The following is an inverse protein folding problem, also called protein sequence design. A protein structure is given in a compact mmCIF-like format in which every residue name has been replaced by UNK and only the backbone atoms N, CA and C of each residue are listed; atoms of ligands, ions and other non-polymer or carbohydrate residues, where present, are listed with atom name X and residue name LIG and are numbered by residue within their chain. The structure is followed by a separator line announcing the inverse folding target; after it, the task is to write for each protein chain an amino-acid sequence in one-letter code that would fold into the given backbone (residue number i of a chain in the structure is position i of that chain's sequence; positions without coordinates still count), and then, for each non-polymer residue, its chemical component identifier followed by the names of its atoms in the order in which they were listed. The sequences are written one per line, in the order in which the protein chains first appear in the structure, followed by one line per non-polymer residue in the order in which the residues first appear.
data_IF_460056072392
#
_entry.id   IF_460056072392
#
_cell.length_a   1.000
_cell.length_b   1.000
_cell.length_c   1.000
_cell.angle_alpha   90.00
_cell.angle_beta   90.00
_cell.angle_gamma   90.00
#
_symmetry.space_group_name_H-M   'P 1'
#
loop_
_entity.id
_entity.type
_entity.pdbx_description
1 polymer ?
#
# COMPACT_ATOMS: atom_id res chain seq x y z
N UNK A 1 -6.21 17.98 13.58
CA UNK A 1 -6.85 17.58 12.73
C UNK A 1 -8.28 17.20 13.46
N UNK A 2 -9.38 18.15 13.00
CA UNK A 2 -10.66 18.16 13.49
C UNK A 2 -11.50 16.92 13.43
N UNK A 3 -12.05 16.54 14.33
CA UNK A 3 -12.92 15.60 14.87
C UNK A 3 -13.89 15.25 13.52
N UNK A 4 -14.64 16.19 13.00
CA UNK A 4 -15.60 16.25 11.87
C UNK A 4 -15.14 15.33 10.44
N UNK A 5 -13.44 15.46 10.52
CA UNK A 5 -13.48 15.22 9.24
C UNK A 5 -13.34 13.03 9.64
N UNK A 6 -12.92 12.56 11.00
CA UNK A 6 -12.79 11.44 10.91
C UNK A 6 -14.39 10.74 10.84
N UNK A 7 -15.64 11.34 11.43
CA UNK A 7 -16.78 10.84 11.21
C UNK A 7 -17.52 11.08 9.68
N UNK A 8 -17.14 12.03 9.06
CA UNK A 8 -17.52 12.04 7.47
C UNK A 8 -16.65 10.97 6.69
N UNK A 9 -15.46 10.47 6.83
CA UNK A 9 -14.93 9.09 6.31
C UNK A 9 -15.93 8.10 6.93
N UNK A 10 -16.19 7.90 7.95
CA UNK A 10 -16.92 6.48 8.50
C UNK A 10 -18.14 6.77 8.05
N UNK A 11 -18.78 7.48 7.91
CA UNK A 11 -20.23 8.11 7.17
C UNK A 11 -20.21 7.31 5.59
N UNK A 12 -19.35 7.94 4.83
CA UNK A 12 -18.95 7.51 3.35
C UNK A 12 -18.81 6.20 3.09
N UNK A 13 -17.42 5.71 3.93
CA UNK A 13 -17.25 4.37 4.22
C UNK A 13 -18.87 3.19 4.62
N UNK A 14 -19.14 3.71 5.61
CA UNK A 14 -20.60 3.12 5.78
C UNK A 14 -21.96 2.66 4.95
N UNK A 15 -21.62 3.89 4.20
CA UNK A 15 -22.68 4.00 2.64
C UNK A 15 -22.50 3.36 1.62
N UNK A 16 -20.57 3.63 1.02
CA UNK A 16 -20.08 2.63 -0.23
C UNK A 16 -19.91 1.21 0.53
N UNK A 17 -20.20 0.63 1.27
CA UNK A 17 -20.57 -0.59 1.84
C UNK A 17 -22.43 -1.07 1.94
N UNK A 18 -23.18 -0.15 2.14
CA UNK A 18 -24.54 -0.69 1.50
C UNK A 18 -24.99 -0.14 0.18
N UNK A 19 -24.55 0.36 -0.43
CA UNK A 19 -24.14 0.38 -1.90
C UNK A 19 -24.08 -0.41 -2.51
N UNK A 20 -22.68 -0.54 -2.15
CA UNK A 20 -22.15 -1.83 -3.31
C UNK A 20 -22.28 -3.10 -2.95
N UNK A 21 -23.34 -3.51 -2.23
CA UNK A 21 -23.66 -4.98 -2.07
C UNK A 21 -25.64 -5.06 -3.02
N UNK A 22 -25.78 -3.90 -4.05
CA UNK A 22 -27.05 -4.05 -3.92
C UNK A 22 -27.59 -4.44 -5.91
N UNK A 23 -26.53 -5.53 -6.29
CA UNK A 23 -27.24 -5.60 -7.82
C UNK A 23 -28.69 -6.80 -7.67
N UNK A 24 -28.83 -7.08 -6.19
CA UNK A 24 -29.93 -7.92 -5.37
C UNK A 24 -31.20 -7.01 -5.49
N UNK A 25 -30.95 -6.28 -4.81
CA UNK A 25 -32.08 -5.17 -4.25
C UNK A 25 -32.67 -4.21 -5.27
N UNK A 26 -31.89 -3.85 -6.28
CA UNK A 26 -32.17 -3.09 -7.41
C UNK A 26 -33.39 -4.13 -8.43
N UNK A 27 -33.27 -5.26 -8.09
CA UNK A 27 -33.48 -6.33 -8.95
C UNK A 27 -34.82 -6.72 -8.17
N UNK A 28 -35.50 -6.57 -6.98
CA UNK A 28 -36.50 -6.27 -6.43
C UNK A 28 -37.02 -5.47 -6.01
N UNK A 29 -36.89 -4.35 -6.26
CA UNK A 29 -37.58 -3.13 -6.01
C UNK A 29 -37.82 -2.62 -7.35
N UNK A 30 -38.33 -3.08 -7.82
CA UNK A 30 -38.79 -2.91 -9.12
C UNK A 30 -39.28 -1.25 -9.67
N UNK A 31 -38.45 -0.33 -10.42
CA UNK A 31 -39.18 0.91 -10.59
C UNK A 31 -39.83 0.53 -11.94
N UNK A 32 -41.60 0.77 -11.79
CA UNK A 32 -42.95 0.15 -12.46
C UNK A 32 -42.66 0.92 -14.25
N UNK A 33 -41.89 0.86 -14.60
CA UNK A 33 -41.39 1.78 -15.91
C UNK A 33 -41.04 1.07 -17.40
N UNK A 34 -39.93 0.32 -17.37
CA UNK A 34 -39.19 -0.55 -18.19
C UNK A 34 -38.36 -1.51 -17.74
N UNK A 35 -38.83 -2.93 -18.06
CA UNK A 35 -37.50 -3.74 -17.70
C UNK A 35 -36.68 -3.29 -18.29
N UNK A 36 -35.56 -3.62 -17.89
CA UNK A 36 -34.06 -3.67 -18.21
C UNK A 36 -33.63 -4.70 -18.53
N UNK A 37 -32.97 -4.83 -19.79
CA UNK A 37 -32.83 -6.13 -20.76
C UNK A 37 -31.78 -7.16 -20.34
N UNK A 38 -31.38 -6.59 -18.91
CA UNK A 38 -30.58 -7.78 -18.30
C UNK A 38 -30.56 -7.44 -16.60
N UNK A 39 -31.04 -8.94 -16.15
CA UNK A 39 -30.94 -9.24 -14.71
C UNK A 39 -29.17 -9.49 -14.33
N UNK A 40 -28.57 -9.04 -13.39
CA UNK A 40 -27.43 -9.42 -13.10
C UNK A 40 -27.02 -10.24 -11.94
N UNK A 41 -26.99 -11.26 -11.44
CA UNK A 41 -27.25 -12.27 -10.29
C UNK A 41 -26.30 -12.90 -9.57
N UNK A 42 -25.23 -12.76 -8.74
CA UNK A 42 -24.14 -13.35 -8.56
C UNK A 42 -23.20 -13.14 -9.66
N UNK A 43 -22.95 -12.37 -10.82
CA UNK A 43 -22.49 -12.64 -12.02
C UNK A 43 -22.79 -13.40 -13.04
N UNK A 44 -23.97 -13.97 -13.25
CA UNK A 44 -25.01 -14.30 -14.26
C UNK A 44 -25.55 -13.29 -14.89
N UNK A 45 -24.84 -13.47 -16.25
CA UNK A 45 -25.99 -12.65 -16.96
C UNK A 45 -26.66 -13.50 -17.45
N UNK A 46 -28.62 -13.60 -17.50
CA UNK A 46 -29.11 -14.30 -18.35
C UNK A 46 -30.37 -13.75 -18.46
N UNK A 47 -30.55 -14.05 -20.05
CA UNK A 47 -31.13 -13.16 -21.18
C UNK A 47 -32.95 -13.41 -20.94
N UNK A 48 -33.08 -12.78 -20.35
CA UNK A 48 -34.95 -12.26 -19.96
C UNK A 48 -35.80 -12.27 -20.64
N UNK A 49 -35.46 -12.26 -22.08
CA UNK A 49 -36.36 -12.32 -23.29
C UNK A 49 -36.74 -13.71 -23.73
N UNK A 50 -35.51 -14.59 -23.44
CA UNK A 50 -35.75 -16.07 -24.12
C UNK A 50 -36.54 -16.82 -22.82
N UNK A 51 -36.53 -16.22 -21.54
CA UNK A 51 -37.16 -16.72 -21.03
C UNK A 51 -39.04 -16.16 -20.76
N UNK A 52 -39.20 -15.20 -20.90
CA UNK A 52 -40.34 -14.43 -21.34
C UNK A 52 -41.37 -14.96 -22.55
N UNK A 53 -40.86 -16.22 -23.34
CA UNK A 53 -41.83 -16.48 -24.35
C UNK A 53 -42.72 -17.56 -24.06
N UNK A 54 -44.16 -17.16 -24.21
CA UNK A 54 -45.14 -17.94 -23.62
C UNK A 54 -45.30 -19.51 -24.01
N UNK A 55 -44.38 -20.06 -25.24
CA UNK A 55 -44.04 -21.38 -25.48
C UNK A 55 -43.26 -22.07 -25.77
N UNK A 56 -42.16 -20.97 -24.87
CA UNK A 56 -41.01 -21.93 -24.98
C UNK A 56 -40.56 -23.17 -24.19
N UNK A 57 -39.98 -24.41 -24.33
CA UNK A 57 -39.79 -25.75 -23.70
C UNK A 57 -39.66 -25.27 -22.56
N UNK A 58 -38.81 -24.07 -22.12
CA UNK A 58 -37.98 -23.56 -21.30
C UNK A 58 -38.41 -23.37 -19.72
N UNK A 59 -39.81 -22.46 -20.04
CA UNK A 59 -40.21 -22.06 -18.67
C UNK A 59 -40.36 -22.81 -17.03
N UNK A 60 -41.04 -23.93 -17.14
CA UNK A 60 -40.61 -24.71 -16.01
C UNK A 60 -39.68 -25.04 -15.27
N UNK A 61 -38.32 -25.14 -16.74
CA UNK A 61 -36.82 -25.49 -16.14
C UNK A 61 -36.09 -24.05 -15.84
N UNK A 62 -36.86 -23.21 -16.28
CA UNK A 62 -35.98 -22.03 -15.38
C UNK A 62 -36.93 -21.79 -14.27
N UNK A 63 -37.87 -22.02 -13.79
CA UNK A 63 -38.38 -21.40 -12.37
C UNK A 63 -37.82 -22.42 -11.94
N UNK A 64 -37.43 -23.68 -11.97
CA UNK A 64 -36.91 -24.83 -11.25
C UNK A 64 -35.16 -24.57 -11.30
N UNK A 65 -34.94 -23.87 -11.90
CA UNK A 65 -33.55 -23.81 -12.45
C UNK A 65 -33.22 -22.04 -11.23
N UNK A 66 -33.97 -21.11 -11.25
CA UNK A 66 -34.02 -20.20 -10.71
C UNK A 66 -34.24 -20.53 -9.21
N UNK A 67 -35.69 -21.30 -8.63
CA UNK A 67 -35.78 -21.79 -7.36
C UNK A 67 -34.68 -22.42 -6.64
N UNK A 68 -33.60 -22.79 -7.06
CA UNK A 68 -32.47 -23.72 -6.95
C UNK A 68 -31.19 -22.98 -6.51
N UNK A 69 -31.42 -21.58 -7.60
CA UNK A 69 -30.22 -20.72 -7.58
C UNK A 69 -30.15 -19.36 -6.26
N UNK A 70 -31.87 -19.47 -6.13
CA UNK A 70 -31.83 -18.47 -5.07
C UNK A 70 -31.25 -18.40 -3.46
N UNK A 71 -31.44 -19.64 -3.38
CA UNK A 71 -30.70 -20.14 -1.87
C UNK A 71 -29.06 -20.41 -2.22
N UNK A 72 -28.85 -20.36 -3.20
CA UNK A 72 -26.86 -20.43 -3.79
C UNK A 72 -26.78 -18.94 -3.13
N UNK A 73 -27.64 -18.56 -3.92
CA UNK A 73 -26.86 -16.74 -4.51
C UNK A 73 -26.94 -16.00 -2.50
N UNK A 74 -28.21 -16.15 -2.22
CA UNK A 74 -28.01 -15.84 -0.83
C UNK A 74 -27.14 -16.39 -0.13
N UNK A 75 -26.70 -17.79 0.36
CA UNK A 75 -25.86 -18.69 0.50
C UNK A 75 -24.38 -17.69 0.52
N UNK A 76 -23.77 -17.69 -0.83
CA UNK A 76 -22.58 -16.33 -1.58
C UNK A 76 -22.92 -15.49 -0.75
N UNK A 77 -23.43 -14.44 -1.05
CA UNK A 77 -23.73 -13.26 -0.80
C UNK A 77 -23.20 -13.22 0.74
N UNK A 78 -23.80 -13.67 1.70
CA UNK A 78 -23.91 -14.08 3.25
C UNK A 78 -22.48 -14.43 3.48
N UNK A 79 -21.46 -15.14 3.11
CA UNK A 79 -20.37 -16.00 3.14
C UNK A 79 -19.28 -14.65 2.66
N UNK A 80 -19.61 -14.53 1.25
CA UNK A 80 -18.49 -13.48 0.27
C UNK A 80 -18.87 -12.11 0.68
N UNK A 81 -19.76 -11.93 0.78
CA UNK A 81 -19.67 -10.32 0.89
C UNK A 81 -18.68 -9.79 2.71
N UNK A 82 -19.15 -10.40 3.66
CA UNK A 82 -17.99 -10.04 4.64
C UNK A 82 -16.73 -10.47 4.73
N UNK A 83 -16.25 -11.48 3.77
CA UNK A 83 -14.87 -11.68 3.24
C UNK A 83 -14.65 -10.59 2.31
N UNK A 84 -14.98 -10.30 1.40
CA UNK A 84 -14.61 -9.06 0.45
C UNK A 84 -14.64 -7.76 1.12
N UNK A 85 -15.69 -7.42 2.02
CA UNK A 85 -15.68 -6.28 2.77
C UNK A 85 -14.40 -6.23 3.26
N UNK A 86 -14.25 -7.39 4.16
CA UNK A 86 -12.86 -7.29 5.44
C UNK A 86 -11.71 -6.96 4.75
N UNK A 87 -11.68 -7.59 3.07
CA UNK A 87 -10.17 -7.57 2.07
C UNK A 87 -10.31 -5.83 2.05
N UNK A 88 -11.26 -5.46 1.43
CA UNK A 88 -11.30 -4.37 1.15
C UNK A 88 -10.97 -2.92 2.44
N UNK A 89 -11.51 -3.38 3.92
CA UNK A 89 -11.40 -2.45 4.61
C UNK A 89 -9.94 -2.41 5.11
N UNK A 90 -9.32 -4.11 5.04
CA UNK A 90 -7.63 -4.27 5.47
C UNK A 90 -7.00 -3.10 4.19
N UNK A 91 -6.96 -3.68 2.79
CA UNK A 91 -6.63 -2.52 1.80
C UNK A 91 -6.76 -1.13 2.01
N UNK A 92 -7.58 -0.22 1.90
CA UNK A 92 -8.10 0.90 2.11
C UNK A 92 -7.12 1.60 3.94
N UNK A 93 -6.96 0.79 4.63
CA UNK A 93 -5.98 0.86 6.03
C UNK A 93 -5.05 0.59 5.48
N UNK A 94 -4.59 -0.39 4.72
CA UNK A 94 -2.96 -0.20 4.05
C UNK A 94 -2.37 1.41 3.18
N UNK A 95 -3.56 1.94 2.56
CA UNK A 95 -3.82 2.79 1.82
C UNK A 95 -3.63 4.12 2.64
N UNK A 96 -3.94 4.54 3.64
CA UNK A 96 -4.12 5.16 4.62
C UNK A 96 -2.84 5.07 5.32
N UNK A 97 -2.25 4.20 5.85
CA UNK A 97 -0.99 3.84 6.16
C UNK A 97 0.32 4.15 5.08
N UNK A 98 -0.03 3.95 3.95
CA UNK A 98 0.88 5.00 2.90
C UNK A 98 1.13 6.10 2.63
N UNK A 99 -0.44 6.90 2.77
CA UNK A 99 -0.47 8.27 2.82
C UNK A 99 0.49 8.87 3.97
N UNK A 100 0.61 8.49 5.01
CA UNK A 100 1.22 8.92 6.47
C UNK A 100 2.86 8.92 6.39
N UNK A 101 3.35 8.04 5.07
CA UNK A 101 4.97 7.68 4.57
C UNK A 101 5.81 9.45 3.96
N UNK A 102 5.72 10.40 4.76
CA UNK A 102 6.41 11.26 4.55
C UNK A 102 7.68 10.99 3.18
N UNK A 103 7.73 12.03 2.06
CA UNK A 103 8.43 11.62 0.78
C UNK A 103 9.62 12.12 1.42
N UNK A 104 10.80 11.66 0.75
CA UNK A 104 12.37 11.85 0.83
C UNK A 104 12.51 13.39 0.58
N UNK A 105 11.71 13.96 0.15
CA UNK A 105 12.01 15.45 0.08
C UNK A 105 12.47 16.70 1.12
N UNK A 106 11.97 16.41 2.12
CA UNK A 106 11.99 17.24 3.64
C UNK A 106 11.98 15.88 4.68
N UNK A 107 13.56 16.28 5.11
CA UNK A 107 13.81 15.08 6.18
C UNK A 107 13.12 15.78 7.45
N UNK A 108 12.99 17.05 7.84
CA UNK A 108 12.19 17.48 8.60
C UNK A 108 10.52 16.84 8.94
N UNK A 109 10.41 16.45 7.99
CA UNK A 109 8.88 15.76 7.49
C UNK A 109 8.89 14.08 8.10
N UNK A 110 10.15 13.77 7.74
CA UNK A 110 10.37 12.14 7.77
C UNK A 110 9.99 11.55 8.90
N UNK A 111 9.71 10.86 9.21
CA UNK A 111 9.11 10.13 10.50
C UNK A 111 9.25 8.24 10.22
N UNK A 112 10.42 8.21 11.08
CA UNK A 112 10.88 6.34 10.66
C UNK A 112 9.66 5.57 10.97
N UNK A 113 8.51 5.95 11.89
CA UNK A 113 7.88 4.97 12.43
C UNK A 113 6.45 4.82 11.45
N UNK A 114 6.42 6.07 10.61
CA UNK A 114 5.46 5.89 9.31
C UNK A 114 5.64 4.43 8.32
N UNK A 115 6.82 5.31 8.09
CA UNK A 115 8.12 3.80 7.36
C UNK A 115 7.45 2.40 7.64
N UNK A 116 7.89 2.39 9.15
CA UNK A 116 8.12 0.86 9.99
C UNK A 116 6.62 0.56 10.08
N UNK A 117 5.71 1.35 9.68
CA UNK A 117 4.07 0.71 10.08
C UNK A 117 3.91 0.50 8.45
N UNK A 118 4.41 0.89 7.42
CA UNK A 118 3.79 0.47 5.85
C UNK A 118 4.80 -0.33 6.10
N UNK A 119 5.78 -0.75 5.99
CA UNK A 119 6.37 -2.02 5.73
C UNK A 119 5.90 -3.57 6.69
N UNK A 120 5.56 -3.16 7.94
CA UNK A 120 5.09 -4.23 8.67
C UNK A 120 3.66 -4.22 8.14
N UNK A 121 2.76 -3.58 7.53
CA UNK A 121 1.45 -3.79 7.14
C UNK A 121 1.82 -4.40 6.06
N UNK A 122 2.68 -4.43 4.97
CA UNK A 122 2.37 -4.70 3.75
C UNK A 122 3.79 -6.29 3.64
N UNK A 123 4.58 -6.41 4.74
CA UNK A 123 5.10 -7.68 4.84
C UNK A 123 4.55 -8.78 5.06
N UNK A 124 3.34 -9.08 6.06
CA UNK A 124 2.96 -10.44 6.15
C UNK A 124 1.59 -10.41 4.69
N UNK A 125 1.49 -9.70 3.81
CA UNK A 125 0.55 -9.80 2.82
C UNK A 125 1.40 -10.72 1.50
N UNK A 126 2.93 -10.88 1.85
CA UNK A 126 3.56 -11.41 0.80
C UNK A 126 4.19 -10.69 -0.77
N UNK A 127 5.28 -10.90 -0.98
CA UNK A 127 5.72 -9.82 -2.25
C UNK A 127 4.60 -10.02 -3.18
N UNK A 128 4.09 -10.77 -3.73
CA UNK A 128 2.81 -10.36 -5.04
C UNK A 128 2.42 -9.79 -4.52
N UNK A 129 1.37 -9.69 -3.30
CA UNK A 129 0.21 -8.75 -2.53
C UNK A 129 0.38 -7.31 -2.14
N UNK A 130 1.89 -7.68 -1.80
CA UNK A 130 2.14 -6.15 -1.29
C UNK A 130 2.34 -5.15 -2.50
N UNK A 131 3.15 -5.78 -3.44
CA UNK A 131 3.58 -5.14 -5.03
C UNK A 131 2.45 -4.76 -5.43
N UNK A 132 1.21 -5.75 -5.57
CA UNK A 132 0.18 -5.13 -6.27
C UNK A 132 -0.63 -4.04 -5.19
N UNK A 133 -0.72 -4.43 -4.08
CA UNK A 133 -1.36 -3.39 -3.46
C UNK A 133 -0.63 -1.64 -3.39
N UNK A 134 0.56 -2.11 -3.62
CA UNK A 134 1.36 -0.47 -3.83
C UNK A 134 1.28 -0.17 -5.14
N UNK A 135 0.88 -1.06 -6.55
CA UNK A 135 0.67 -0.73 -7.60
C UNK A 135 -1.09 -0.25 -7.83
N UNK A 136 -1.67 -0.43 -7.13
CA UNK A 136 -3.15 -0.06 -6.73
C UNK A 136 -3.08 1.60 -6.18
N UNK A 137 -2.16 1.94 -5.19
CA UNK A 137 -1.94 2.70 -3.90
C UNK A 137 -2.05 4.13 -5.20
N UNK A 138 -0.47 3.78 -6.30
CA UNK A 138 -0.14 4.38 -6.84
C UNK A 138 -0.81 5.27 -8.22
N UNK A 139 -1.60 3.95 -8.87
CA UNK A 139 -2.92 4.62 -9.51
C UNK A 139 -3.73 6.13 -9.30
N UNK A 140 -3.74 6.13 -8.36
CA UNK A 140 -4.38 7.20 -6.98
C UNK A 140 -4.15 8.36 -6.27
N UNK A 141 -2.52 8.21 -5.84
CA UNK A 141 -1.61 9.20 -5.62
C UNK A 141 -0.32 9.19 -5.85
N UNK A 142 0.49 10.02 -5.10
CA UNK A 142 1.68 10.37 -5.65
C UNK A 142 3.17 9.95 -5.55
N UNK A 143 2.93 8.94 -4.90
CA UNK A 143 3.93 8.24 -4.17
C UNK A 143 4.97 8.56 -3.73
N UNK A 144 5.09 9.64 -3.50
CA UNK A 144 6.60 10.21 -2.93
C UNK A 144 6.99 9.32 -1.71
N UNK A 145 7.06 8.97 -0.96
CA UNK A 145 7.28 7.65 0.33
C UNK A 145 7.19 6.68 -0.11
N UNK A 146 7.06 6.11 -1.40
CA UNK A 146 7.14 5.05 -1.65
C UNK A 146 8.07 3.97 -2.37
N UNK A 147 9.27 4.84 -2.76
CA UNK A 147 10.76 4.24 -2.81
C UNK A 147 11.34 3.69 -1.64
N UNK A 148 11.06 4.60 -0.47
CA UNK A 148 11.34 4.34 1.02
C UNK A 148 11.17 3.01 1.29
N UNK A 149 9.78 3.06 0.84
CA UNK A 149 9.27 1.37 2.03
C UNK A 149 9.61 0.29 0.73
N UNK A 150 9.80 0.84 -0.10
CA UNK A 150 10.28 -0.39 -1.43
C UNK A 150 11.63 -0.52 -1.00
N UNK A 151 12.37 0.00 -0.31
CA UNK A 151 13.92 0.34 -0.47
C UNK A 151 13.89 -0.90 0.97
N UNK A 152 13.01 -0.68 2.33
CA UNK A 152 13.33 -1.22 3.68
C UNK A 152 12.20 -1.89 3.67
N UNK A 153 11.33 -2.48 2.74
CA UNK A 153 10.42 -3.64 2.29
C UNK A 153 11.38 -4.87 1.75
N UNK A 154 12.23 -4.63 1.30
CA UNK A 154 13.32 -6.12 0.54
C UNK A 154 14.61 -5.74 0.82
N UNK A 155 15.49 -6.96 1.06
CA UNK A 155 16.70 -7.45 1.31
C UNK A 155 17.50 -6.66 -0.07
N UNK A 156 18.60 -6.52 0.65
CA UNK A 156 19.61 -6.13 -0.17
C UNK A 156 20.17 -7.30 -1.50
N UNK A 157 20.09 -7.15 -2.38
CA UNK A 157 20.16 -8.14 -3.71
C UNK A 157 21.58 -8.44 -3.73
N UNK A 158 21.92 -9.96 -3.54
CA UNK A 158 23.68 -10.45 -3.19
C UNK A 158 23.88 -11.36 -4.09
N UNK A 159 24.40 -11.24 -5.56
CA UNK A 159 24.85 -10.29 -6.00
C UNK A 159 24.07 -8.58 -6.55
N UNK A 160 23.92 -7.38 -7.03
CA UNK A 160 25.32 -6.82 -6.55
C UNK A 160 25.67 -6.18 -5.45
N UNK A 161 25.19 -6.66 -4.17
CA UNK A 161 25.74 -6.10 -2.73
C UNK A 161 24.80 -4.54 -2.41
N UNK A 162 23.70 -3.91 -3.40
CA UNK A 162 23.07 -2.45 -3.21
C UNK A 162 21.71 -2.88 -3.88
N UNK A 163 20.73 -1.97 -3.35
CA UNK A 163 19.68 -1.53 -3.72
C UNK A 163 19.80 -0.79 -5.17
N UNK A 164 18.50 -0.72 -6.04
CA UNK A 164 18.54 0.45 -6.84
C UNK A 164 18.67 1.61 -6.54
N UNK A 165 19.45 2.57 -7.09
CA UNK A 165 18.98 3.92 -6.79
C UNK A 165 18.20 4.79 -7.44
N UNK A 166 17.42 5.15 -6.59
CA UNK A 166 16.42 6.32 -7.13
C UNK A 166 17.20 7.62 -7.37
N UNK A 167 16.07 7.53 -8.86
CA UNK A 167 16.31 8.40 -9.76
C UNK A 167 15.95 9.93 -9.70
N UNK A 168 16.24 10.59 -8.22
CA UNK A 168 14.94 11.71 -7.70
C UNK A 168 16.10 12.79 -7.94
N UNK A 169 16.97 13.12 -8.18
CA UNK A 169 18.15 14.44 -8.02
C UNK A 169 19.79 13.36 -7.43
N UNK A 170 20.53 14.66 -6.71
CA UNK A 170 21.47 13.99 -5.85
C UNK A 170 21.08 14.67 -4.59
N UNK A 171 21.60 14.48 -3.27
CA UNK A 171 21.44 14.66 -2.19
C UNK A 171 22.10 16.06 -2.10
N UNK A 172 21.57 17.08 -0.92
CA UNK A 172 22.40 17.98 -1.23
C UNK A 172 23.32 18.22 0.07
N UNK A 173 24.73 18.19 -0.57
CA UNK A 173 25.60 18.53 0.80
C UNK A 173 25.62 17.12 1.06
N UNK A 174 25.71 15.90 0.38
CA UNK A 174 26.09 14.80 0.70
C UNK A 174 26.82 14.03 -0.30
N UNK A 175 27.68 13.84 -0.67
CA UNK A 175 28.57 12.74 -1.69
C UNK A 175 28.18 11.96 -1.58
N UNK A 176 27.73 11.69 -3.58
CA UNK A 176 27.35 9.92 -3.64
C UNK A 176 29.01 9.68 -3.17
N UNK A 177 28.22 8.06 -2.38
CA UNK A 177 29.40 7.23 -2.43
C UNK A 177 30.33 6.52 -3.44
N UNK A 178 31.32 6.63 -3.42
CA UNK A 178 31.53 6.01 -4.68
C UNK A 178 32.01 4.38 -4.33
N UNK A 179 31.70 3.85 -3.38
CA UNK A 179 31.07 2.66 -3.24
C UNK A 179 29.59 2.58 -2.47
N UNK A 180 28.82 1.80 -3.43
CA UNK A 180 27.31 2.32 -2.98
C UNK A 180 26.87 0.69 -1.98
N UNK A 181 27.65 -0.51 -2.19
CA UNK A 181 27.92 -1.46 -1.28
C UNK A 181 27.93 -0.71 0.70
N UNK A 182 29.05 0.70 0.90
CA UNK A 182 28.76 0.87 2.02
C UNK A 182 27.60 1.56 2.49
N UNK A 183 27.01 2.17 1.52
CA UNK A 183 25.38 2.76 1.99
C UNK A 183 24.14 2.09 1.13
N UNK A 184 23.83 0.64 0.84
CA UNK A 184 23.36 -0.58 0.61
C UNK A 184 21.81 -0.13 0.05
N UNK A 185 21.45 1.11 1.08
CA UNK A 185 20.17 1.08 0.64
C UNK A 185 19.92 2.51 0.72
N UNK A 186 21.03 3.20 -0.18
CA UNK A 186 20.84 4.91 -0.08
C UNK A 186 19.88 5.35 -0.31
N UNK A 187 19.14 6.38 0.28
CA UNK A 187 19.17 7.43 1.05
C UNK A 187 19.11 6.51 2.51
N UNK A 188 18.66 5.67 2.49
CA UNK A 188 17.92 5.19 3.65
C UNK A 188 19.19 4.03 4.59
N UNK A 189 19.36 4.52 5.29
CA UNK A 189 20.19 3.06 6.35
C UNK A 189 19.38 2.60 7.38
N UNK A 190 19.43 1.35 7.73
CA UNK A 190 18.60 0.32 8.16
C UNK A 190 19.67 -0.05 9.30
N UNK A 191 19.30 0.38 11.11
CA UNK A 191 20.10 0.10 12.06
C UNK A 191 18.98 -0.24 12.83
N UNK A 192 18.81 -1.30 13.64
CA UNK A 192 18.36 -1.87 14.55
C UNK A 192 16.62 -2.14 14.34
N UNK A 193 16.28 -1.88 12.87
CA UNK A 193 15.65 -2.80 12.57
C UNK A 193 14.72 -0.60 12.32
N UNK A 194 15.36 0.37 12.58
CA UNK A 194 14.87 1.50 12.47
C UNK A 194 15.45 1.73 11.05
N UNK A 195 14.59 2.96 9.86
CA UNK A 195 15.07 3.00 8.60
C UNK A 195 14.82 4.66 9.25
N UNK A 196 16.19 4.74 9.21
CA UNK A 196 16.88 6.40 9.07
C UNK A 196 17.42 7.29 7.87
N UNK A 197 16.75 8.07 7.58
CA UNK A 197 17.22 8.76 6.58
C UNK A 197 18.13 9.79 6.64
N UNK A 198 19.33 9.93 5.53
CA UNK A 198 20.84 10.31 5.80
C UNK A 198 20.50 11.62 5.52
N UNK A 199 19.64 12.35 4.71
CA UNK A 199 20.38 13.75 4.04
C UNK A 199 19.22 14.28 3.93
N UNK A 200 19.00 15.32 3.45
CA UNK A 200 17.99 16.61 3.21
C UNK A 200 17.81 17.12 1.50
N UNK A 201 16.92 17.26 1.23
CA UNK A 201 17.31 18.14 -0.29
C UNK A 201 17.19 17.50 -1.38
N UNK A 202 16.28 17.29 -2.63
CA UNK A 202 17.22 16.53 -3.69
C UNK A 202 17.16 17.65 -4.52
N UNK A 203 18.37 18.05 -5.22
CA UNK A 203 18.98 18.84 -6.43
C UNK A 203 18.40 18.20 -7.44
N UNK A 204 16.95 18.49 -8.22
CA UNK A 204 16.76 18.01 -9.35
C UNK A 204 17.74 18.14 -10.21
N UNK A 205 18.62 18.17 -10.85
CA UNK A 205 19.30 18.94 -12.10
C UNK A 205 18.17 18.36 -13.38
N UNK A 206 18.31 18.60 -14.43
CA UNK A 206 17.64 18.79 -15.02
C UNK A 206 16.78 17.92 -15.76
N UNK A 207 17.02 16.13 -15.22
CA UNK A 207 16.56 15.33 -15.31
C UNK A 207 15.06 15.03 -14.56
N UNK A 208 14.19 14.22 -15.36
CA UNK A 208 13.06 13.63 -14.56
C UNK A 208 13.12 12.76 -14.20
N UNK A 209 12.40 12.96 -12.49
CA UNK A 209 12.63 12.20 -11.32
C UNK A 209 11.91 10.93 -12.25
N UNK A 210 12.75 9.79 -11.85
CA UNK A 210 11.81 8.47 -11.78
C UNK A 210 10.76 8.29 -10.88
N UNK A 211 9.92 7.91 -11.35
CA UNK A 211 8.73 7.46 -11.09
C UNK A 211 8.44 6.22 -10.09
N UNK A 212 7.83 6.20 -9.26
CA UNK A 212 7.96 4.55 -8.36
C UNK A 212 7.47 3.55 -8.54
N UNK A 213 6.85 3.42 -9.90
CA UNK A 213 6.56 2.32 -10.86
C UNK A 213 7.77 1.72 -11.41
N UNK A 214 8.73 2.14 -11.59
CA UNK A 214 9.55 1.41 -12.01
C UNK A 214 10.34 0.95 -11.36
N UNK A 215 10.49 1.66 -9.62
CA UNK A 215 10.98 0.31 -8.95
C UNK A 215 10.63 -0.55 -8.07
N UNK A 216 9.07 -0.78 -8.32
CA UNK A 216 8.00 -2.03 -8.34
C UNK A 216 8.22 -2.47 -9.22
N UNK A 217 8.29 -2.24 -10.31
CA UNK A 217 8.97 -3.45 -11.25
C UNK A 217 10.19 -4.01 -10.97
N UNK A 218 10.91 -3.28 -10.72
CA UNK A 218 12.50 -4.06 -10.55
C UNK A 218 12.22 -4.86 -9.26
N UNK A 219 11.59 -4.50 -7.75
CA UNK A 219 11.20 -5.79 -6.70
C UNK A 219 10.02 -6.45 -6.67
N UNK A 220 9.59 -6.45 -8.02
CA UNK A 220 9.00 -7.18 -8.43
C UNK A 220 9.94 -8.38 -9.64
N UNK A 221 10.72 -8.00 -10.26
CA UNK A 221 11.54 -9.32 -10.83
C UNK A 221 12.84 -9.80 -10.23
N UNK A 222 13.36 -8.63 -9.13
CA UNK A 222 14.71 -8.89 -8.31
C UNK A 222 14.36 -9.17 -6.83
N UNK A 223 13.18 -8.48 -6.62
CA UNK A 223 13.70 -8.15 -5.02
C UNK A 223 13.37 -9.95 -4.33
N UNK A 224 14.32 -9.60 -3.40
CA UNK A 224 13.48 -10.66 -1.99
C UNK A 224 13.09 -10.08 -0.64
N UNK A 225 11.59 -10.54 -0.42
CA UNK A 225 10.88 -9.67 0.80
C UNK A 225 11.72 -10.01 1.87
N UNK A 226 11.72 -9.43 3.08
CA UNK A 226 12.45 -9.22 4.20
C UNK A 226 11.59 -10.75 4.82
N UNK A 227 12.00 -11.46 5.25
CA UNK A 227 11.83 -12.65 6.26
C UNK A 227 10.67 -12.43 7.71
N UNK A 228 11.41 -10.60 7.75
CA UNK A 228 10.40 -10.88 9.41
C UNK A 228 10.21 -9.09 9.28
N UNK A 229 9.05 -8.76 9.76
CA UNK A 229 8.35 -7.66 9.97
C UNK A 229 9.65 -6.72 10.85
N UNK A 230 9.95 -5.57 10.90
CA UNK A 230 10.32 -4.47 11.46
C UNK A 230 10.45 -4.25 12.88
N UNK A 231 11.25 -4.84 13.93
CA UNK A 231 10.62 -5.04 15.45
C UNK A 231 12.07 -3.52 16.05
N UNK A 232 11.86 -2.29 16.06
CA UNK A 232 12.81 -1.64 16.26
C UNK A 232 13.20 -1.28 17.87
N UNK A 233 14.15 -1.33 18.28
CA UNK A 233 15.30 -1.71 19.44
C UNK A 233 14.33 -0.56 21.05
N UNK A 234 13.96 -1.33 21.64
CA UNK A 234 13.53 -0.74 22.52
C UNK A 234 13.80 0.95 23.13
N UNK A 235 15.58 0.89 22.76
CA UNK A 235 15.94 2.15 23.17
C UNK A 235 16.61 3.03 21.86
N UNK A 236 15.66 3.60 21.33
CA UNK A 236 15.82 4.51 19.23
C UNK A 236 17.29 5.11 19.89
N UNK A 237 17.29 5.92 21.11
CA UNK A 237 18.41 6.93 21.29
C UNK A 237 19.82 6.40 20.79
N UNK A 238 20.10 5.43 21.72
CA UNK A 238 20.79 4.34 21.48
C UNK A 238 21.30 3.79 20.30
N UNK A 239 20.50 3.20 19.47
CA UNK A 239 20.76 2.72 17.95
C UNK A 239 21.08 4.30 17.26
N UNK A 240 20.50 5.33 17.82
CA UNK A 240 21.24 6.71 16.80
C UNK A 240 23.02 6.60 17.05
N UNK A 241 23.11 6.82 18.84
CA UNK A 241 24.33 6.92 18.85
C UNK A 241 25.32 5.53 18.59
N UNK A 242 24.52 4.25 18.09
CA UNK A 242 25.47 3.30 17.39
C UNK A 242 25.46 3.41 16.11
N UNK A 243 24.64 4.41 15.34
CA UNK A 243 24.76 4.36 14.03
C UNK A 243 26.05 5.59 13.65
N UNK A 244 25.96 6.51 14.71
CA UNK A 244 26.24 7.53 14.56
C UNK A 244 27.79 7.38 14.55
N UNK A 245 28.26 6.84 15.25
CA UNK A 245 29.54 6.22 15.69
C UNK A 245 30.07 5.47 14.53
N UNK A 246 29.49 4.11 14.07
CA UNK A 246 29.52 3.56 12.75
C UNK A 246 29.56 4.40 11.59
N UNK A 247 28.90 5.33 11.37
CA UNK A 247 28.84 6.07 10.02
C UNK A 247 30.70 6.86 10.30
N UNK A 248 31.00 7.72 11.35
CA UNK A 248 32.01 8.19 11.23
C UNK A 248 33.46 7.32 11.41
N UNK A 249 32.90 6.30 11.81
CA UNK A 249 34.01 5.33 11.56
C UNK A 249 34.40 4.67 10.23
N UNK A 250 33.19 4.69 9.24
CA UNK A 250 33.54 5.09 7.80
C UNK A 250 33.50 6.19 6.59
N UNK A 251 34.04 6.97 7.33
CA UNK A 251 34.26 8.50 7.51
C UNK A 251 32.66 9.02 6.27
N UNK A 252 31.86 8.34 6.56
CA UNK A 252 30.47 9.16 5.94
C UNK A 252 30.41 10.55 6.85
N UNK A 253 30.04 11.34 6.08
CA UNK A 253 29.62 12.85 6.74
C UNK A 253 28.47 12.82 6.40
N UNK A 254 27.79 13.28 7.69
CA UNK A 254 26.20 13.52 7.60
C UNK A 254 25.84 14.59 8.84
N UNK A 255 24.46 15.08 8.81
CA UNK A 255 24.29 16.05 9.60
C UNK A 255 23.65 15.70 10.77
N UNK A 256 24.04 15.69 11.90
CA UNK A 256 23.77 14.77 13.19
C UNK A 256 22.38 15.24 13.64
N UNK A 257 22.59 16.70 13.37
CA UNK A 257 20.94 17.13 13.71
C UNK A 257 19.84 16.50 12.99
N UNK A 258 20.05 15.99 12.16
CA UNK A 258 18.86 15.39 11.52
C UNK A 258 18.59 13.90 12.05
N UNK A 259 19.56 12.98 12.20
CA UNK A 259 19.16 11.84 13.06
C UNK A 259 19.05 12.13 14.56
N UNK A 260 19.44 13.29 14.60
CA UNK A 260 19.09 12.90 16.70
C UNK A 260 17.93 13.80 16.52
N UNK A 261 17.18 14.58 15.67
CA UNK A 261 15.32 14.78 15.73
C UNK A 261 14.48 13.58 15.45
N UNK A 262 15.37 12.58 14.37
CA UNK A 262 14.50 11.45 14.20
C UNK A 262 14.46 10.31 15.39
N UNK A 263 15.48 10.68 15.95
CA UNK A 263 15.87 9.90 17.68
C UNK A 263 14.59 10.02 18.28
N UNK A 264 14.63 11.57 18.72
CA UNK A 264 13.59 12.25 19.20
C UNK A 264 12.34 11.76 18.86
N UNK A 265 11.82 12.36 17.52
CA UNK A 265 10.56 11.42 16.88
C UNK A 265 10.18 10.28 16.94
N UNK A 266 11.32 9.25 17.09
CA UNK A 266 10.97 7.97 17.50
C UNK A 266 10.39 7.55 18.89
N UNK A 267 11.06 8.38 19.94
CA UNK A 267 10.98 8.57 21.55
C UNK A 267 9.60 8.78 21.72
N UNK A 268 9.50 9.84 21.21
CA UNK A 268 7.72 10.62 20.95
C UNK A 268 6.41 10.09 20.61
N UNK A 269 6.81 8.93 19.87
CA UNK A 269 5.66 8.12 18.80
C UNK A 269 5.87 6.48 19.64
N UNK A 270 6.15 6.24 19.90
CA UNK A 270 6.52 4.72 20.66
C UNK A 270 5.93 4.38 22.27
#
# INVERSE_FOLDING_TARGET
MSAHSAQSRRVMLAAAICFSGCGTYYNLVGNSGALPELHVYGGVRDNVRELAQPNGPSVLLAKSASALDMPFTAVGDTVTLPVTLAQSVKRLHIFVILDEVSGYRSPHDYKPQTVIRAVNALQPLGKKRALATIDEYLETHSGGGIFLVLLVLFDVPNPPGHMPRMQVGDMVGVPTPQDHQLLSRSPIVLHDDIPFLLGSGYFMSAVVAEAPEEHVRYFREHGKLRTKPLSPAKQPAESVARLMRALENEDIYFREEYMTKQARSLADGL
#
